data_IF_234841250147
#
_entry.id   IF_234841250147
#
_cell.length_a   1.000
_cell.length_b   1.000
_cell.length_c   1.000
_cell.angle_alpha   90.00
_cell.angle_beta   90.00
_cell.angle_gamma   90.00
#
_symmetry.space_group_name_H-M   'P 1'
#
loop_
_entity.id
_entity.type
_entity.pdbx_description
1 polymer ?
#
# COMPACT_ATOMS: atom_id res chain seq x y z
N UNK A 1 -9.72 -6.04 -13.65
CA UNK A 1 -9.77 -7.62 -13.46
C UNK A 1 -7.82 -7.70 -13.56
N UNK A 2 -7.66 -8.11 -12.31
CA UNK A 2 -6.70 -8.55 -12.21
C UNK A 2 -5.78 -9.75 -12.99
N UNK A 3 -4.48 -10.36 -13.47
CA UNK A 3 -4.30 -11.22 -14.31
C UNK A 3 -3.79 -12.01 -13.31
N UNK A 4 -4.09 -13.45 -13.53
CA UNK A 4 -3.49 -14.18 -12.36
C UNK A 4 -2.05 -14.66 -12.61
N UNK A 5 -1.86 -14.20 -13.94
CA UNK A 5 -0.32 -14.50 -14.68
C UNK A 5 0.71 -13.59 -14.43
N UNK A 6 -0.02 -12.17 -13.54
CA UNK A 6 0.49 -11.35 -13.29
C UNK A 6 0.59 -11.36 -11.56
N UNK A 7 -0.35 -12.05 -10.79
CA UNK A 7 0.21 -12.61 -9.63
C UNK A 7 1.56 -13.49 -9.15
N UNK A 8 1.02 -14.47 -9.94
CA UNK A 8 2.31 -15.70 -9.74
C UNK A 8 3.30 -14.82 -10.62
N UNK A 9 3.74 -14.00 -11.24
CA UNK A 9 4.69 -13.74 -11.48
C UNK A 9 5.38 -12.97 -10.04
N UNK A 10 4.54 -12.34 -9.73
CA UNK A 10 5.39 -11.73 -8.06
C UNK A 10 5.24 -12.27 -7.01
N UNK A 11 4.77 -13.11 -6.87
CA UNK A 11 4.54 -14.73 -5.69
C UNK A 11 5.63 -14.57 -4.96
N UNK A 12 6.37 -15.09 -5.42
CA UNK A 12 7.54 -15.99 -5.19
C UNK A 12 8.56 -14.89 -4.41
N UNK A 13 8.73 -13.70 -5.29
CA UNK A 13 9.31 -12.76 -4.97
C UNK A 13 8.75 -11.70 -3.59
N UNK A 14 7.60 -11.10 -3.51
CA UNK A 14 6.95 -10.93 -2.22
C UNK A 14 6.92 -11.77 -1.22
N UNK A 15 6.83 -13.01 -1.08
CA UNK A 15 6.92 -14.17 0.01
C UNK A 15 8.07 -13.77 0.22
N UNK A 16 9.32 -14.06 -0.26
CA UNK A 16 11.08 -13.98 -0.18
C UNK A 16 11.44 -12.55 0.88
N UNK A 17 10.53 -11.32 0.13
CA UNK A 17 10.78 -10.23 0.33
C UNK A 17 10.65 -9.83 1.74
N UNK A 18 8.82 -10.41 1.90
CA UNK A 18 8.50 -9.96 3.78
C UNK A 18 9.28 -11.26 4.48
N UNK A 19 9.33 -12.49 3.82
CA UNK A 19 10.23 -12.81 4.90
C UNK A 19 11.53 -12.67 5.29
N UNK A 20 12.18 -11.85 4.45
CA UNK A 20 13.63 -11.26 4.66
C UNK A 20 13.22 -9.82 5.68
N UNK A 21 12.00 -9.24 5.30
CA UNK A 21 11.75 -8.54 6.52
C UNK A 21 11.58 -8.50 7.59
N UNK A 22 10.64 -9.33 7.66
CA UNK A 22 10.43 -10.11 9.14
C UNK A 22 11.93 -10.90 9.99
N UNK A 23 12.30 -11.86 9.72
CA UNK A 23 13.45 -12.12 10.05
C UNK A 23 14.51 -11.30 10.69
N UNK A 24 14.79 -10.29 9.43
CA UNK A 24 15.52 -9.32 10.36
C UNK A 24 15.02 -8.32 11.23
N UNK A 25 13.70 -8.03 11.11
CA UNK A 25 12.83 -7.03 12.51
C UNK A 25 13.00 -8.29 13.88
N UNK A 26 12.45 -9.25 13.37
CA UNK A 26 12.96 -10.18 14.32
C UNK A 26 14.43 -10.03 15.29
N UNK A 27 15.31 -10.54 14.34
CA UNK A 27 16.60 -10.25 14.93
C UNK A 27 16.97 -8.52 15.25
N UNK A 28 16.19 -7.65 14.85
CA UNK A 28 17.25 -6.08 15.38
C UNK A 28 16.17 -5.54 16.30
N UNK A 29 14.75 -5.54 16.91
CA UNK A 29 13.68 -5.30 17.96
C UNK A 29 14.74 -5.22 19.23
N UNK A 30 14.03 -4.14 19.72
CA UNK A 30 15.08 -4.00 20.92
C UNK A 30 13.83 -4.81 22.30
N UNK A 31 12.66 -5.45 21.77
CA UNK A 31 12.04 -5.87 22.88
C UNK A 31 11.38 -6.63 22.12
N UNK A 32 10.80 -8.22 22.93
CA UNK A 32 10.22 -9.17 22.00
C UNK A 32 8.71 -8.71 21.85
N UNK A 33 8.64 -7.76 22.53
CA UNK A 33 6.76 -7.06 22.15
C UNK A 33 6.60 -6.11 20.74
N UNK A 34 7.96 -5.49 20.26
CA UNK A 34 7.55 -4.57 19.09
C UNK A 34 6.84 -4.88 18.55
N UNK A 35 7.31 -6.33 17.19
CA UNK A 35 6.46 -6.62 16.04
C UNK A 35 4.89 -6.82 16.60
N UNK A 36 4.46 -6.74 17.96
CA UNK A 36 3.19 -6.81 18.81
C UNK A 36 2.62 -5.90 18.75
N UNK A 37 3.63 -4.75 19.00
CA UNK A 37 3.14 -2.99 19.13
C UNK A 37 2.70 -2.70 17.69
N UNK A 38 3.40 -3.17 16.89
CA UNK A 38 2.99 -2.66 15.36
C UNK A 38 2.02 -3.23 14.88
N UNK A 39 1.61 -4.41 15.45
CA UNK A 39 0.29 -5.40 14.56
C UNK A 39 -0.58 -4.82 15.28
N UNK A 40 -0.85 -4.56 16.50
CA UNK A 40 -2.03 -3.86 17.53
C UNK A 40 -2.13 -2.51 17.26
N UNK A 41 -1.22 -1.74 16.97
CA UNK A 41 -0.83 -0.41 17.17
C UNK A 41 -0.58 -0.09 18.04
N UNK A 42 0.18 0.02 19.07
CA UNK A 42 0.92 0.93 20.41
C UNK A 42 0.55 2.72 20.11
N UNK A 43 0.18 3.44 21.20
CA UNK A 43 0.02 4.62 20.80
C UNK A 43 -0.31 5.34 22.28
N UNK A 44 0.10 6.48 22.66
CA UNK A 44 -0.52 8.14 23.57
C UNK A 44 -2.05 7.71 23.60
N UNK A 45 -2.47 7.58 24.48
CA UNK A 45 -3.77 8.56 24.11
C UNK A 45 -4.16 9.85 24.71
N UNK A 46 -5.45 10.76 24.88
CA UNK A 46 -5.55 12.19 25.43
C UNK A 46 -5.44 12.23 26.42
N UNK A 47 -5.24 11.85 27.78
CA UNK A 47 -4.64 11.36 28.49
C UNK A 47 -3.28 11.08 29.17
N UNK A 48 -2.44 10.93 28.11
CA UNK A 48 -0.84 10.52 28.68
C UNK A 48 -0.61 9.07 28.34
N UNK A 49 -1.53 8.15 28.25
CA UNK A 49 -1.19 6.82 28.81
C UNK A 49 -0.97 5.97 27.36
N UNK A 50 0.15 4.61 27.27
CA UNK A 50 0.45 4.28 26.37
C UNK A 50 -1.02 3.41 26.49
N UNK A 51 -1.34 2.90 25.11
CA UNK A 51 -2.95 2.03 25.05
C UNK A 51 -2.32 1.26 23.65
N UNK A 52 -3.22 0.27 23.00
CA UNK A 52 -3.13 -0.85 22.46
C UNK A 52 -4.55 -0.96 21.66
N UNK A 53 -4.54 -0.63 20.12
CA UNK A 53 -5.89 -0.31 19.22
C UNK A 53 -5.79 0.34 18.25
N UNK A 54 -7.03 0.44 17.98
CA UNK A 54 -6.82 1.19 16.71
C UNK A 54 -6.68 3.18 16.90
N UNK A 55 -7.39 3.22 18.00
CA UNK A 55 -6.86 4.71 18.69
C UNK A 55 -7.61 5.72 17.40
N UNK A 56 -7.63 6.81 17.68
CA UNK A 56 -8.16 7.62 16.55
C UNK A 56 -7.54 7.38 15.07
N UNK A 57 -6.62 7.37 14.92
CA UNK A 57 -6.01 7.56 13.91
C UNK A 57 -6.77 6.06 12.31
N UNK A 58 -6.68 4.87 13.53
CA UNK A 58 -7.13 4.04 13.00
C UNK A 58 -8.55 3.37 12.86
N UNK A 59 -9.30 4.40 13.79
CA UNK A 59 -10.85 4.66 13.71
C UNK A 59 -11.43 5.18 12.67
N UNK A 60 -10.34 6.94 12.04
CA UNK A 60 -10.51 7.40 11.13
C UNK A 60 -10.19 6.87 9.73
N UNK A 61 -9.50 5.80 9.61
CA UNK A 61 -9.00 5.08 9.01
C UNK A 61 -9.76 3.90 8.44
N UNK A 62 -10.95 3.50 9.51
CA UNK A 62 -11.02 2.05 9.21
C UNK A 62 -11.99 1.58 8.26
N UNK A 63 -12.56 2.44 7.69
CA UNK A 63 -13.32 1.97 6.81
C UNK A 63 -12.12 1.66 5.58
N UNK A 64 -11.78 2.15 5.08
CA UNK A 64 -10.94 2.17 4.05
C UNK A 64 -9.66 0.56 4.02
N UNK A 65 -9.36 0.43 5.68
CA UNK A 65 -8.56 -0.60 6.05
C UNK A 65 -9.49 -1.76 5.69
N UNK A 66 -10.83 -1.86 6.15
CA UNK A 66 -12.36 -2.52 5.96
C UNK A 66 -12.30 -2.81 4.32
N UNK A 67 -12.13 -2.00 3.67
CA UNK A 67 -12.47 -2.23 2.21
C UNK A 67 -11.50 -2.88 1.78
N UNK A 68 -9.74 -2.70 2.17
CA UNK A 68 -9.05 -3.50 1.53
C UNK A 68 -8.78 -4.96 1.53
N UNK A 69 -9.45 -5.05 2.98
CA UNK A 69 -9.16 -6.34 3.46
C UNK A 69 -10.47 -7.55 3.13
N UNK A 70 -11.87 -6.92 2.80
CA UNK A 70 -12.76 -6.82 2.66
C UNK A 70 -13.02 -7.53 0.80
N UNK A 71 -12.69 -6.55 -0.17
CA UNK A 71 -12.60 -6.64 -1.16
C UNK A 71 -11.54 -7.10 -1.86
N UNK A 72 -10.29 -6.98 -1.24
CA UNK A 72 -9.04 -7.19 -2.24
C UNK A 72 -8.33 -6.65 -3.18
N UNK A 73 -8.09 -6.75 -4.13
CA UNK A 73 -7.40 -6.35 -5.26
C UNK A 73 -7.92 -6.40 -6.05
N UNK A 74 -9.55 -6.74 -5.93
CA UNK A 74 -10.47 -7.21 -7.52
C UNK A 74 -10.60 -8.25 -7.75
N UNK A 75 -11.74 -9.14 -9.09
CA UNK A 75 -11.11 -9.93 -9.49
C UNK A 75 -10.37 -10.41 -10.36
N UNK A 76 -10.15 -11.47 -10.10
CA UNK A 76 -8.97 -12.51 -10.96
C UNK A 76 -9.14 -13.24 -11.57
N UNK A 77 -8.59 -13.21 -12.89
CA UNK A 77 -9.55 -13.79 -14.17
C UNK A 77 -7.92 -14.54 -14.89
N UNK A 78 -8.00 -15.00 -15.73
CA UNK A 78 -7.41 -15.99 -16.31
C UNK A 78 -7.38 -15.63 -18.04
N UNK A 79 -8.47 -14.62 -17.99
CA UNK A 79 -8.24 -13.90 -19.62
C UNK A 79 -7.51 -13.07 -20.47
N UNK A 80 -6.90 -13.56 -20.64
CA UNK A 80 -6.01 -12.36 -21.41
C UNK A 80 -6.33 -11.71 -22.68
N UNK A 81 -7.38 -12.37 -23.12
CA UNK A 81 -8.09 -12.33 -24.61
C UNK A 81 -9.39 -11.13 -24.15
N UNK A 82 -9.97 -10.85 -23.31
CA UNK A 82 -10.85 -10.20 -22.63
C UNK A 82 -11.32 -9.18 -23.86
N UNK A 83 -10.45 -8.43 -24.28
CA UNK A 83 -10.44 -7.35 -25.10
C UNK A 83 -10.72 -8.02 -26.74
N UNK A 84 -10.36 -8.53 -26.71
CA UNK A 84 -10.62 -9.52 -27.95
C UNK A 84 -12.09 -9.94 -28.08
N UNK A 85 -12.52 -10.27 -27.39
CA UNK A 85 -14.05 -10.63 -27.31
C UNK A 85 -15.19 -10.15 -27.11
N UNK A 86 -14.67 -8.76 -26.13
CA UNK A 86 -16.36 -7.82 -25.80
C UNK A 86 -15.81 -6.38 -27.15
N UNK A 87 -14.74 -6.43 -28.24
CA UNK A 87 -15.09 -5.76 -28.67
C UNK A 87 -14.51 -4.38 -28.57
N UNK A 88 -15.45 -3.38 -29.12
CA UNK A 88 -14.90 -1.70 -29.07
C UNK A 88 -16.54 -1.20 -28.10
N UNK A 89 -17.10 -2.30 -27.17
CA UNK A 89 -18.43 -1.70 -26.54
C UNK A 89 -17.98 -1.08 -24.61
N UNK A 90 -16.44 -1.08 -24.87
CA UNK A 90 -15.76 -0.21 -23.73
C UNK A 90 -16.24 1.17 -23.20
N UNK A 91 -17.21 1.64 -23.99
CA UNK A 91 -16.85 3.05 -23.85
C UNK A 91 -18.27 3.81 -23.10
N UNK A 92 -19.00 2.85 -22.13
CA UNK A 92 -20.56 3.12 -21.55
C UNK A 92 -19.75 2.86 -20.25
N UNK A 93 -18.72 3.01 -19.50
CA UNK A 93 -18.60 3.47 -17.91
C UNK A 93 -18.89 2.13 -17.24
N UNK A 94 -19.79 1.15 -18.03
CA UNK A 94 -20.67 0.08 -16.99
C UNK A 94 -20.15 -1.24 -17.37
N UNK A 95 -18.58 -1.33 -18.07
CA UNK A 95 -18.16 -2.51 -18.00
C UNK A 95 -17.76 -3.33 -16.48
N UNK A 96 -17.52 -4.50 -16.45
CA UNK A 96 -17.39 -5.47 -15.39
C UNK A 96 -15.78 -5.12 -15.53
N UNK A 97 -15.34 -4.52 -16.29
CA UNK A 97 -13.76 -4.37 -16.64
C UNK A 97 -13.19 -3.25 -15.63
N UNK A 98 -13.81 -1.85 -16.31
CA UNK A 98 -13.72 -0.73 -15.91
C UNK A 98 -13.94 -0.50 -14.36
N UNK A 99 -15.56 -0.78 -13.86
CA UNK A 99 -15.18 -1.23 -12.56
C UNK A 99 -14.40 -1.86 -11.71
N UNK A 100 -13.54 -2.53 -11.95
CA UNK A 100 -12.77 -3.07 -11.65
C UNK A 100 -11.43 -2.46 -11.35
N UNK A 101 -10.90 -1.84 -12.47
CA UNK A 101 -9.87 -1.20 -12.96
C UNK A 101 -10.06 0.06 -11.43
N UNK A 102 -11.47 0.78 -11.39
CA UNK A 102 -11.32 2.01 -10.75
C UNK A 102 -11.58 1.34 -9.19
N UNK A 103 -11.79 0.28 -8.93
CA UNK A 103 -11.77 -0.98 -7.85
C UNK A 103 -10.06 -0.65 -7.18
N UNK A 104 -9.25 -1.46 -8.12
CA UNK A 104 -7.94 -1.76 -7.75
C UNK A 104 -7.30 -0.06 -7.50
N UNK A 105 -7.74 1.10 -8.38
CA UNK A 105 -7.39 2.37 -8.09
C UNK A 105 -7.41 2.70 -6.69
N UNK A 106 -8.95 2.70 -6.32
CA UNK A 106 -9.17 2.97 -4.70
C UNK A 106 -8.51 2.19 -3.94
N UNK A 107 -8.13 0.73 -3.87
CA UNK A 107 -7.47 0.17 -3.26
C UNK A 107 -6.07 0.51 -3.20
N UNK A 108 -4.98 0.94 -4.03
CA UNK A 108 -3.92 1.53 -4.45
C UNK A 108 -3.73 3.06 -3.11
N UNK A 109 -4.62 3.66 -3.72
CA UNK A 109 -4.89 5.37 -2.97
C UNK A 109 -5.00 5.07 -1.69
N UNK A 110 -6.00 3.74 -1.13
CA UNK A 110 -6.28 3.70 0.11
C UNK A 110 -4.95 3.11 0.83
N UNK A 111 -4.23 2.01 -0.03
CA UNK A 111 -3.10 2.04 1.25
C UNK A 111 -2.07 3.07 1.37
N UNK A 112 -1.87 3.69 -0.22
CA UNK A 112 -1.01 4.93 -0.21
C UNK A 112 -1.02 6.46 0.76
N UNK A 113 -2.57 6.78 0.78
CA UNK A 113 -2.94 7.74 1.49
C UNK A 113 -3.74 7.05 2.59
N UNK A 114 -3.40 5.94 3.31
CA UNK A 114 -4.14 5.92 5.02
C UNK A 114 -3.03 5.79 5.54
N UNK A 115 -2.55 6.78 6.66
CA UNK A 115 -2.46 7.49 7.57
C UNK A 115 -2.17 6.07 8.92
N UNK A 116 -3.10 5.65 9.17
CA UNK A 116 -3.09 4.12 10.14
C UNK A 116 -2.02 3.42 9.45
N UNK A 117 -1.75 3.16 8.20
CA UNK A 117 -1.55 2.03 7.51
C UNK A 117 0.04 2.28 7.44
N UNK A 118 0.44 3.68 7.01
CA UNK A 118 1.76 4.82 6.75
C UNK A 118 2.55 4.52 8.04
N UNK A 119 1.68 4.82 9.31
CA UNK A 119 1.82 4.56 10.57
C UNK A 119 2.63 3.81 10.98
N UNK A 120 1.85 2.40 10.91
CA UNK A 120 1.97 1.34 11.58
C UNK A 120 3.55 0.77 10.29
N UNK A 121 3.50 1.16 9.06
CA UNK A 121 4.58 0.83 8.33
C UNK A 121 5.54 1.22 8.28
N UNK A 122 6.15 2.86 9.01
CA UNK A 122 6.96 3.26 9.62
C UNK A 122 7.59 2.39 11.21
N UNK A 123 6.04 1.82 11.72
CA UNK A 123 7.51 1.39 13.45
C UNK A 123 7.55 0.10 12.60
N UNK A 124 7.04 -0.44 11.69
CA UNK A 124 8.07 -1.79 11.52
C UNK A 124 9.22 -1.63 10.81
N UNK A 125 9.53 -0.55 10.03
CA UNK A 125 10.87 0.09 9.44
C UNK A 125 11.92 0.64 10.47
N UNK A 126 11.19 1.15 11.86
CA UNK A 126 11.76 1.29 13.22
C UNK A 126 12.77 -0.07 13.56
N UNK A 127 11.65 -0.69 13.62
CA UNK A 127 12.29 -2.24 14.69
C UNK A 127 12.81 -2.81 13.75
N UNK A 128 12.81 -2.42 11.99
CA UNK A 128 14.11 -3.41 10.93
C UNK A 128 15.46 -2.79 11.44
N UNK A 129 15.27 -0.96 11.76
CA UNK A 129 16.16 -0.02 12.16
C UNK A 129 17.25 -0.91 13.38
N UNK A 130 16.22 -1.16 14.31
CA UNK A 130 16.57 -1.57 15.79
C UNK A 130 16.31 -0.07 16.52
N UNK A 131 15.62 0.46 16.04
CA UNK A 131 14.70 1.68 16.90
C UNK A 131 14.03 1.29 17.88
N UNK A 132 13.86 1.96 18.61
CA UNK A 132 12.97 1.83 20.05
C UNK A 132 11.29 2.27 19.32
N UNK A 133 10.62 1.55 19.96
CA UNK A 133 9.06 1.78 19.47
C UNK A 133 8.56 3.44 19.34
N UNK A 134 8.07 4.15 18.91
CA UNK A 134 7.81 5.60 18.65
C UNK A 134 6.34 5.92 19.29
N UNK A 135 5.95 6.05 20.33
CA UNK A 135 4.55 6.05 20.98
C UNK A 135 3.44 6.90 20.47
N UNK A 136 4.74 7.93 19.98
CA UNK A 136 4.37 9.61 19.69
C UNK A 136 4.03 9.39 18.43
N UNK A 137 4.48 8.68 17.66
CA UNK A 137 4.34 8.26 15.84
C UNK A 137 2.56 9.25 15.80
N UNK A 138 2.74 9.73 15.08
CA UNK A 138 0.99 10.46 14.43
C UNK A 138 1.01 10.67 12.92
N UNK A 139 0.57 10.35 11.81
CA UNK A 139 0.31 11.09 10.56
C UNK A 139 -1.19 11.48 10.00
N UNK A 140 -1.66 11.73 11.16
CA UNK A 140 -3.26 12.21 11.38
C UNK A 140 -2.87 13.69 10.30
N UNK A 141 -2.16 14.58 10.33
CA UNK A 141 -2.34 15.84 9.80
C UNK A 141 -1.12 16.02 8.77
N UNK A 142 -0.59 15.05 7.70
CA UNK A 142 0.32 15.06 7.01
C UNK A 142 -0.41 15.56 5.52
N UNK A 143 0.03 16.44 5.24
CA UNK A 143 -0.26 16.86 3.32
C UNK A 143 -0.26 16.24 2.54
N UNK A 144 -0.65 15.75 1.70
CA UNK A 144 0.01 14.72 0.26
C UNK A 144 1.25 15.02 -0.01
N UNK A 145 1.62 15.98 -0.20
CA UNK A 145 3.40 15.92 -0.48
C UNK A 145 4.59 15.42 0.43
N UNK A 146 3.69 15.78 1.88
CA UNK A 146 4.86 14.80 3.27
C UNK A 146 4.41 13.79 3.23
N UNK A 147 3.24 12.99 2.87
CA UNK A 147 3.48 11.57 2.40
C UNK A 147 4.36 11.03 1.33
N UNK A 148 4.50 11.86 0.46
CA UNK A 148 4.84 10.86 -0.69
C UNK A 148 6.25 10.92 -0.18
N UNK A 149 6.96 11.92 0.65
CA UNK A 149 8.12 12.20 0.88
C UNK A 149 8.13 11.74 2.34
N UNK A 150 7.25 11.22 3.01
CA UNK A 150 8.16 10.14 4.30
C UNK A 150 7.48 8.64 3.65
N UNK A 151 6.94 8.11 2.48
CA UNK A 151 6.62 6.93 1.69
C UNK A 151 8.51 6.28 1.25
N UNK A 152 8.81 7.47 0.50
CA UNK A 152 10.50 7.54 -0.04
C UNK A 152 11.39 7.70 0.80
N UNK A 153 11.16 8.55 1.54
CA UNK A 153 12.86 8.81 2.59
C UNK A 153 12.44 8.71 3.96
N UNK A 154 11.45 8.32 4.39
CA UNK A 154 10.83 8.06 5.90
C UNK A 154 10.24 6.25 5.75
N UNK A 155 10.37 5.88 4.92
CA UNK A 155 10.33 3.98 4.66
C UNK A 155 11.21 3.76 3.65
N UNK A 156 10.78 3.78 2.05
CA UNK A 156 11.65 2.81 0.96
C UNK A 156 13.13 3.02 1.38
N UNK A 157 13.91 4.54 1.62
CA UNK A 157 15.21 4.47 2.16
C UNK A 157 15.43 4.05 2.81
N UNK A 158 14.82 3.95 4.01
CA UNK A 158 15.25 2.94 5.42
C UNK A 158 14.90 1.65 5.40
N UNK A 159 14.83 0.55 3.93
CA UNK A 159 14.66 -0.39 4.17
C UNK A 159 16.02 -1.25 3.63
N UNK A 160 17.14 -0.62 3.30
CA UNK A 160 18.37 -0.84 3.60
C UNK A 160 18.60 -2.57 3.51
N UNK A 161 18.53 -2.59 5.04
CA UNK A 161 18.68 -3.77 5.86
C UNK A 161 17.63 -5.15 5.31
N UNK A 162 16.58 -4.97 4.39
CA UNK A 162 15.97 -6.02 3.80
C UNK A 162 15.74 -5.68 1.83
N UNK A 163 16.95 -5.33 1.39
CA UNK A 163 17.03 -5.23 -0.10
C UNK A 163 15.73 -5.42 -0.94
N UNK A 164 15.44 -7.03 -0.53
CA UNK A 164 14.69 -7.61 -1.53
C UNK A 164 13.39 -6.65 -1.55
N UNK A 165 12.54 -6.88 -0.17
CA UNK A 165 11.86 -6.30 0.26
C UNK A 165 11.39 -4.81 -0.25
N UNK A 166 12.93 -3.81 0.15
CA UNK A 166 13.34 -2.85 -0.67
C UNK A 166 12.89 -2.31 -2.30
N UNK A 167 12.92 -3.52 -2.85
CA UNK A 167 13.15 -3.68 -4.52
C UNK A 167 11.03 -3.71 -4.93
N UNK A 168 10.54 -4.53 -3.82
CA UNK A 168 9.00 -4.51 -4.17
C UNK A 168 8.44 -3.27 -3.97
N UNK A 169 9.03 -2.43 -2.80
CA UNK A 169 8.45 -1.37 -2.49
C UNK A 169 8.63 -0.28 -3.29
N UNK A 170 9.69 -0.45 -3.73
CA UNK A 170 10.04 0.62 -5.28
C UNK A 170 9.26 0.08 -6.55
N UNK A 171 8.85 -0.41 -6.53
CA UNK A 171 8.16 -0.97 -7.35
C UNK A 171 6.40 -0.81 -7.31
N UNK A 172 6.03 -1.33 -6.56
CA UNK A 172 4.93 -1.26 -5.87
C UNK A 172 4.23 0.33 -5.36
N UNK A 173 4.56 1.45 -5.44
CA UNK A 173 4.62 2.97 -5.31
C UNK A 173 5.59 3.60 -6.17
N UNK A 174 3.96 3.99 -6.97
CA UNK A 174 4.43 4.81 -8.16
C UNK A 174 4.04 6.11 -7.70
N UNK A 175 4.80 7.61 -7.54
CA UNK A 175 4.43 8.52 -7.24
C UNK A 175 3.38 9.18 -8.24
N UNK A 176 3.87 8.94 -9.57
CA UNK A 176 2.98 9.77 -10.69
C UNK A 176 1.62 9.00 -11.21
N UNK A 177 1.59 7.55 -10.64
CA UNK A 177 0.33 6.56 -10.75
C UNK A 177 -0.72 7.38 -9.49
N UNK A 178 -0.04 7.81 -8.37
CA UNK A 178 -0.88 7.58 -7.05
C UNK A 178 -1.47 9.04 -7.51
N UNK A 179 -0.63 10.09 -8.26
CA UNK A 179 -0.83 11.21 -8.18
C UNK A 179 -2.18 11.46 -9.59
N UNK A 180 -1.66 10.27 -11.03
CA UNK A 180 -2.93 10.72 -12.01
C UNK A 180 -4.02 10.11 -11.55
N UNK A 181 -4.68 9.03 -10.61
CA UNK A 181 -5.32 8.60 -10.16
C UNK A 181 -6.19 9.38 -9.10
N UNK A 182 -5.71 10.38 -8.35
CA UNK A 182 -5.89 11.42 -7.50
C UNK A 182 -6.67 12.45 -8.41
N UNK A 183 -6.15 12.66 -9.30
CA UNK A 183 -6.60 13.92 -10.45
C UNK A 183 -8.00 13.34 -11.15
N UNK A 184 -7.64 11.96 -11.61
CA UNK A 184 -8.69 11.38 -12.40
C UNK A 184 -7.89 11.99 -14.08
N UNK A 185 -7.03 11.68 -13.98
CA UNK A 185 -5.74 12.21 -15.30
C UNK A 185 -5.43 10.60 -15.80
N UNK A 186 -6.22 9.67 -16.19
CA UNK A 186 -6.38 8.54 -16.69
C UNK A 186 -7.33 8.30 -17.65
N UNK A 187 -7.29 7.35 -18.56
CA UNK A 187 -8.02 6.41 -19.78
C UNK A 187 -7.67 5.01 -19.33
N UNK A 188 -9.03 4.82 -19.20
CA UNK A 188 -9.11 2.71 -20.26
C UNK A 188 -9.14 3.42 -21.69
N UNK A 189 -8.36 2.23 -22.15
CA UNK A 189 -8.09 2.25 -23.34
C UNK A 189 -7.32 1.25 -23.98
N UNK A 190 -8.38 -0.12 -24.65
CA UNK A 190 -8.22 -0.98 -25.33
C UNK A 190 -7.75 -2.30 -24.70
N UNK A 191 -7.41 -2.45 -23.30
CA UNK A 191 -6.14 -3.60 -22.69
C UNK A 191 -6.12 -2.76 -21.35
N UNK A 192 -5.66 -1.32 -21.19
CA UNK A 192 -5.16 -1.30 -20.13
C UNK A 192 -5.55 0.36 -20.11
N UNK A 193 -4.68 1.02 -18.93
CA UNK A 193 -4.48 2.12 -18.49
C UNK A 193 -3.38 3.35 -19.23
N UNK A 194 -4.06 4.35 -19.89
CA UNK A 194 -3.06 5.17 -20.30
C UNK A 194 -2.87 6.45 -19.14
N UNK A 195 -1.98 6.98 -18.56
CA UNK A 195 -1.97 7.79 -17.74
C UNK A 195 -1.05 9.00 -18.28
N UNK A 196 -1.98 10.41 -18.14
CA UNK A 196 -2.25 11.53 -19.05
C UNK A 196 -0.66 12.27 -18.48
N UNK A 197 -0.54 12.12 -16.94
CA UNK A 197 0.49 12.43 -16.81
C UNK A 197 2.17 11.59 -16.42
N UNK A 198 1.64 10.35 -17.47
CA UNK A 198 2.81 9.68 -17.51
C UNK A 198 3.49 9.52 -18.94
N UNK A 199 4.98 10.22 -19.04
CA UNK A 199 5.72 9.80 -20.00
C UNK A 199 6.95 8.74 -20.07
N UNK A 200 6.38 7.80 -20.99
CA UNK A 200 7.73 7.14 -20.86
C UNK A 200 9.23 7.55 -20.64
N UNK A 201 10.08 7.02 -19.81
CA UNK A 201 11.42 7.95 -20.44
C UNK A 201 11.86 6.90 -20.72
#
# INVERSE_FOLDING_TARGET
MVRKSSINKYELDVRKGLQELFDKCRHNMKHSGDLLLCQQNGFIDYKGRPCVGLGDEGLNCMQQVNFISFNGIGNITDDNDYYKKEGNNFFYGNSEFEADIIRQHITYMNIWENSYFLRVFTQVVNVLNGLNYNWNLTFKNLKPNQKSEQIREGIIKLLDLSPNFQRILKDAYVGQIRNAVAHTQYHCIQGGILYDNYSPS
#
